data_IF_201059072939
#
_entry.id   IF_201059072939
#
_cell.length_a   1.000
_cell.length_b   1.000
_cell.length_c   1.000
_cell.angle_alpha   90.00
_cell.angle_beta   90.00
_cell.angle_gamma   90.00
#
_symmetry.space_group_name_H-M   'P 1'
#
loop_
_entity.id
_entity.type
_entity.pdbx_description
1 polymer ?
#
# COMPACT_ATOMS: atom_id res chain seq x y z
N UNK A 1 -21.12 16.08 3.15
CA UNK A 1 -20.14 15.61 3.30
C UNK A 1 -19.61 15.97 2.13
N UNK A 2 -18.08 15.63 1.83
CA UNK A 2 -17.21 16.14 0.60
C UNK A 2 -16.96 14.77 -0.15
N UNK A 3 -17.38 14.95 -1.63
CA UNK A 3 -16.91 13.98 -2.88
C UNK A 3 -15.37 13.43 -2.37
N UNK A 4 -14.41 14.38 -2.14
CA UNK A 4 -13.35 13.82 -1.76
C UNK A 4 -12.91 13.10 -0.66
N UNK A 5 -13.89 12.90 0.34
CA UNK A 5 -13.87 12.72 0.97
C UNK A 5 -14.00 11.06 0.94
N UNK A 6 -15.12 10.47 0.42
CA UNK A 6 -15.83 9.19 0.04
C UNK A 6 -14.51 8.57 -0.84
N UNK A 7 -13.97 9.83 -1.80
CA UNK A 7 -12.75 9.37 -3.14
C UNK A 7 -12.01 8.60 -1.75
N UNK A 8 -11.29 9.34 -0.69
CA UNK A 8 -10.15 8.97 0.09
C UNK A 8 -10.90 7.40 0.79
N UNK A 9 -12.15 7.34 1.40
CA UNK A 9 -12.46 6.32 2.36
C UNK A 9 -12.60 4.73 0.89
N UNK A 10 -12.01 5.00 -0.30
CA UNK A 10 -11.84 3.94 -0.84
C UNK A 10 -10.49 3.73 -2.07
N UNK A 11 -9.38 4.76 -1.06
CA UNK A 11 -8.29 4.43 -1.46
C UNK A 11 -7.40 4.04 -0.34
N UNK A 12 -6.66 3.04 -0.62
CA UNK A 12 -5.72 2.51 0.01
C UNK A 12 -3.91 3.19 0.18
N UNK A 13 -2.78 2.76 0.67
CA UNK A 13 -1.22 2.76 0.31
C UNK A 13 -1.19 1.74 0.55
N UNK A 14 -0.50 1.33 -0.50
CA UNK A 14 0.87 0.26 -0.15
C UNK A 14 1.94 0.91 0.16
N UNK A 15 3.11 0.51 1.02
CA UNK A 15 4.15 1.40 1.61
C UNK A 15 4.93 0.28 2.30
N UNK A 16 6.00 0.91 3.31
CA UNK A 16 6.71 0.36 4.28
C UNK A 16 6.70 0.65 5.51
N UNK A 17 6.21 -0.68 6.30
CA UNK A 17 6.32 -0.35 8.16
C UNK A 17 7.48 -1.09 8.24
N UNK A 18 8.33 -0.48 9.06
CA UNK A 18 9.53 -1.08 10.05
C UNK A 18 10.27 -2.26 8.76
N UNK A 19 10.48 -2.31 7.40
CA UNK A 19 10.89 -2.55 6.81
C UNK A 19 10.55 -3.77 6.36
N UNK A 20 8.82 -3.92 6.10
CA UNK A 20 8.28 -4.46 5.53
C UNK A 20 6.39 -4.02 4.94
N UNK A 21 6.10 -4.57 3.84
CA UNK A 21 5.34 -4.44 2.96
C UNK A 21 4.01 -4.40 3.55
N UNK A 22 3.10 -3.14 3.62
CA UNK A 22 2.02 -2.53 4.83
C UNK A 22 1.26 -2.14 3.47
N UNK A 23 -0.09 -2.25 4.48
CA UNK A 23 -1.38 -1.61 3.75
C UNK A 23 -1.87 -0.45 4.76
N UNK A 24 -2.11 0.79 4.40
CA UNK A 24 -2.50 1.98 5.19
C UNK A 24 -3.75 2.33 4.20
N UNK A 25 -4.70 2.70 5.34
CA UNK A 25 -5.77 3.43 5.25
C UNK A 25 -5.56 5.01 4.31
N UNK A 26 -5.64 5.70 3.82
CA UNK A 26 -5.91 6.95 3.16
C UNK A 26 -5.63 7.85 4.43
N UNK A 27 -4.40 8.33 4.74
CA UNK A 27 -3.99 9.37 5.88
C UNK A 27 -3.79 8.63 6.75
N UNK A 28 -4.20 7.30 6.88
CA UNK A 28 -3.59 6.44 8.19
C UNK A 28 -1.71 6.52 8.44
N UNK A 29 -1.73 7.03 10.27
CA UNK A 29 -0.55 6.98 10.69
C UNK A 29 0.33 5.27 10.75
N UNK A 30 -0.77 4.51 10.90
CA UNK A 30 -0.11 3.16 10.98
C UNK A 30 -0.80 2.60 10.09
N UNK A 31 -0.35 1.06 9.86
CA UNK A 31 -1.10 0.28 8.46
C UNK A 31 -1.94 -0.23 9.14
N UNK A 32 -2.99 -0.54 8.43
CA UNK A 32 -4.02 -1.90 8.18
C UNK A 32 -3.61 -3.08 8.64
N UNK A 33 -2.88 -3.25 7.92
CA UNK A 33 -2.03 -4.79 8.14
C UNK A 33 -0.77 -4.50 7.49
N UNK A 34 -0.16 -5.82 7.96
CA UNK A 34 1.38 -6.25 7.69
C UNK A 34 2.12 -7.03 6.91
N UNK A 35 2.44 -6.86 5.73
CA UNK A 35 2.38 -8.80 5.25
C UNK A 35 4.48 -8.90 5.47
N UNK A 36 4.62 -10.26 5.01
CA UNK A 36 5.84 -11.21 5.35
C UNK A 36 6.58 -10.95 4.29
N UNK A 37 6.82 -9.82 3.72
CA UNK A 37 7.55 -9.38 2.36
C UNK A 37 8.35 -8.54 3.20
N UNK A 38 9.82 -8.70 3.23
CA UNK A 38 10.50 -7.35 3.37
C UNK A 38 10.49 -6.72 1.97
N UNK A 39 10.46 -5.51 2.44
CA UNK A 39 11.01 -4.25 1.17
C UNK A 39 12.34 -4.50 0.89
N UNK A 40 13.12 -4.45 1.72
CA UNK A 40 14.65 -4.38 1.11
C UNK A 40 15.11 -5.91 0.04
N UNK A 41 14.08 -6.07 0.46
CA UNK A 41 14.52 -7.73 -0.43
C UNK A 41 13.79 -7.94 -1.97
N UNK A 42 13.07 -6.68 -2.20
CA UNK A 42 12.65 -6.06 -3.39
C UNK A 42 13.36 -5.75 -4.51
N UNK A 43 13.19 -5.70 -5.49
CA UNK A 43 13.96 -4.29 -7.05
C UNK A 43 13.89 -3.36 -6.70
N UNK A 44 15.07 -2.59 -7.19
CA UNK A 44 14.86 -1.53 -6.44
C UNK A 44 13.45 -0.26 -6.77
N UNK A 45 13.43 -0.38 -8.02
CA UNK A 45 12.08 0.27 -8.11
C UNK A 45 11.02 -0.02 -7.22
N UNK A 46 10.74 -1.29 -7.00
CA UNK A 46 9.83 -1.31 -5.97
C UNK A 46 9.85 -1.06 -4.93
N UNK A 47 11.09 -1.16 -4.72
CA UNK A 47 11.62 -0.45 -3.13
C UNK A 47 11.48 0.82 -3.19
N UNK A 48 11.64 1.41 -3.97
CA UNK A 48 11.27 3.07 -3.77
C UNK A 48 9.98 3.53 -3.87
N UNK A 49 9.16 2.39 -5.02
CA UNK A 49 7.74 3.25 -5.02
C UNK A 49 7.45 2.76 -3.66
N UNK A 50 7.56 1.76 -3.07
CA UNK A 50 6.57 1.50 -1.61
C UNK A 50 7.44 2.10 -0.45
N UNK A 51 8.55 2.77 -0.57
CA UNK A 51 9.00 3.46 -0.01
C UNK A 51 8.40 5.47 0.06
N UNK A 52 8.06 5.24 -1.08
CA UNK A 52 7.19 6.32 -1.02
C UNK A 52 5.79 6.33 -1.30
N UNK A 53 5.20 5.37 -1.11
CA UNK A 53 3.80 4.91 -0.84
C UNK A 53 2.96 4.89 -2.33
N UNK A 54 2.46 3.59 -2.46
CA UNK A 54 1.51 3.54 -3.72
C UNK A 54 0.05 3.84 -3.36
N UNK A 55 -0.24 4.75 -4.26
CA UNK A 55 -1.71 5.14 -4.20
C UNK A 55 -2.43 3.74 -4.78
N UNK A 56 -3.40 3.51 -4.06
CA UNK A 56 -4.30 2.41 -4.96
C UNK A 56 -5.70 2.69 -4.80
N UNK A 57 -6.20 2.58 -5.79
CA UNK A 57 -7.98 2.94 -5.74
C UNK A 57 -8.31 1.58 -6.53
N UNK A 58 -9.39 1.11 -5.74
CA UNK A 58 -10.36 -0.12 -5.82
C UNK A 58 -9.56 -1.42 -5.25
N UNK A 59 -10.58 -1.91 -4.97
CA UNK A 59 -10.31 -3.78 -4.37
C UNK A 59 -9.56 -4.20 -5.63
N UNK A 60 -10.23 -4.17 -6.57
CA UNK A 60 -9.47 -5.06 -7.49
C UNK A 60 -8.03 -4.68 -7.81
N UNK A 61 -7.42 -3.37 -7.47
CA UNK A 61 -6.16 -3.06 -7.96
C UNK A 61 -5.26 -3.10 -6.93
N UNK A 62 -6.05 -3.41 -5.70
CA UNK A 62 -4.78 -3.43 -4.58
C UNK A 62 -4.83 -5.03 -4.40
N UNK A 63 -5.68 -5.92 -4.65
CA UNK A 63 -5.52 -7.12 -5.03
C UNK A 63 -4.31 -7.82 -6.16
N UNK A 64 -4.82 -7.25 -7.19
CA UNK A 64 -3.72 -6.94 -8.48
C UNK A 64 -2.09 -7.45 -7.55
N UNK A 65 -2.23 -5.87 -7.21
CA UNK A 65 -0.70 -5.57 -6.55
C UNK A 65 -0.02 -6.69 -5.53
N UNK A 66 -0.98 -6.92 -5.09
CA UNK A 66 -0.80 -7.95 -3.50
C UNK A 66 -0.47 -9.34 -4.27
N UNK A 67 -0.83 -9.67 -5.02
CA UNK A 67 -0.97 -10.97 -5.46
C UNK A 67 0.85 -11.50 -6.39
N UNK A 68 1.22 -9.68 -7.04
CA UNK A 68 2.22 -9.41 -7.56
C UNK A 68 3.17 -9.53 -6.71
N UNK A 69 3.16 -9.18 -5.05
CA UNK A 69 3.98 -9.15 -4.08
C UNK A 69 4.53 -10.06 -3.33
N UNK A 70 3.35 -11.06 -3.44
CA UNK A 70 2.77 -11.77 -2.05
C UNK A 70 3.01 -13.44 -3.10
N UNK A 71 3.39 -13.79 -4.19
CA UNK A 71 3.75 -14.79 -4.98
C UNK A 71 4.80 -15.03 -5.19
#
# INVERSE_FOLDING_TARGET
MKLYSILLALAWVLGSWKGYLALFDAGADEPRQIYPVQVGALPEADRTALEEGIIVRGRRRLDALLEDYLS
#
